data_IF_351534153209
#
_entry.id   IF_351534153209
#
_cell.length_a   1.000
_cell.length_b   1.000
_cell.length_c   1.000
_cell.angle_alpha   90.00
_cell.angle_beta   90.00
_cell.angle_gamma   90.00
#
_symmetry.space_group_name_H-M   'P 1'
#
loop_
_entity.id
_entity.type
_entity.pdbx_description
1 polymer ?
#
# COMPACT_ATOMS: atom_id res chain seq x y z
N UNK A 1 16.60 6.69 15.06
CA UNK A 1 15.50 6.86 14.30
C UNK A 1 14.85 6.55 13.14
N UNK A 2 13.72 5.31 12.91
CA UNK A 2 13.59 4.93 11.94
C UNK A 2 13.47 5.43 10.67
N UNK A 3 14.43 6.07 9.71
CA UNK A 3 14.37 6.74 8.31
C UNK A 3 13.43 5.96 7.35
N UNK A 4 12.11 6.92 6.60
CA UNK A 4 11.17 6.41 6.28
C UNK A 4 11.72 6.20 5.23
N UNK A 5 12.00 5.07 4.33
CA UNK A 5 12.35 4.39 2.94
C UNK A 5 11.45 5.17 2.09
N UNK A 6 10.44 5.31 1.45
CA UNK A 6 9.80 5.96 0.51
C UNK A 6 8.01 6.01 0.81
N UNK A 7 7.35 6.92 -0.09
CA UNK A 7 6.29 7.39 -0.06
C UNK A 7 4.87 6.47 0.81
N UNK A 8 4.62 7.05 1.90
CA UNK A 8 3.23 5.49 2.28
C UNK A 8 2.37 5.09 1.00
N UNK A 9 1.79 4.10 1.27
CA UNK A 9 0.42 4.15 0.35
C UNK A 9 -0.93 4.34 0.44
N UNK A 10 -0.59 5.91 0.22
CA UNK A 10 -2.22 6.69 1.20
C UNK A 10 -3.66 5.86 0.48
N UNK A 11 -3.31 5.71 -0.52
CA UNK A 11 -4.51 5.09 -1.21
C UNK A 11 -5.26 3.68 -1.02
N UNK A 12 -4.01 2.82 -0.62
CA UNK A 12 -3.92 1.90 -0.21
C UNK A 12 -4.49 1.70 1.17
N UNK A 13 -4.62 2.84 2.01
CA UNK A 13 -4.65 2.59 3.21
C UNK A 13 -5.79 3.34 3.34
N UNK A 14 -6.78 4.22 2.44
CA UNK A 14 -7.79 4.59 2.60
C UNK A 14 -8.81 3.34 2.24
N UNK A 15 -8.25 2.32 0.94
CA UNK A 15 -9.26 1.72 0.35
C UNK A 15 -9.15 0.24 1.38
N UNK A 16 -7.97 0.21 1.95
CA UNK A 16 -8.56 -0.61 3.96
C UNK A 16 -9.31 -0.51 4.70
N UNK A 17 -9.51 0.94 5.02
CA UNK A 17 -10.51 1.50 5.77
C UNK A 17 -12.12 1.49 5.23
N UNK A 18 -11.77 1.84 3.67
CA UNK A 18 -13.47 1.62 2.99
C UNK A 18 -14.03 0.49 3.01
N UNK A 19 -12.98 -0.28 2.93
CA UNK A 19 -13.44 -1.67 2.70
C UNK A 19 -13.17 -2.84 3.87
N UNK A 20 -13.21 -2.26 4.63
CA UNK A 20 -12.68 -2.90 6.01
C UNK A 20 -11.68 -4.02 6.22
N UNK A 21 -10.38 -4.04 5.39
CA UNK A 21 -9.79 -5.14 5.61
C UNK A 21 -9.29 -4.54 6.59
N UNK A 22 -8.95 -5.78 6.69
CA UNK A 22 -7.68 -5.78 8.25
C UNK A 22 -6.38 -6.22 8.36
N UNK A 23 -5.34 -5.61 8.72
CA UNK A 23 -3.86 -6.03 8.05
C UNK A 23 -3.43 -7.34 8.60
N UNK A 24 -4.29 -7.94 9.45
CA UNK A 24 -3.90 -9.46 9.60
C UNK A 24 -4.63 -10.30 8.48
N UNK A 25 -5.52 -10.01 8.05
CA UNK A 25 -6.10 -10.59 6.82
C UNK A 25 -5.10 -10.61 5.62
N UNK A 26 -4.62 -9.67 5.67
CA UNK A 26 -3.61 -9.14 4.52
C UNK A 26 -2.27 -9.79 4.83
N UNK A 27 -2.20 -9.96 6.07
CA UNK A 27 -0.92 -10.85 6.66
C UNK A 27 -0.64 -12.35 6.40
N UNK A 28 -1.67 -12.57 6.40
CA UNK A 28 -1.84 -14.08 6.22
C UNK A 28 -2.08 -14.32 4.88
N UNK A 29 -3.00 -13.86 3.88
CA UNK A 29 -2.62 -13.74 2.43
C UNK A 29 -0.82 -13.90 2.01
N UNK A 30 -0.18 -12.82 2.41
CA UNK A 30 0.87 -12.69 2.33
C UNK A 30 1.67 -13.69 2.98
N UNK A 31 1.53 -14.20 4.17
CA UNK A 31 2.24 -15.23 5.00
C UNK A 31 3.71 -14.05 5.48
N UNK A 32 3.14 -13.16 6.50
CA UNK A 32 4.10 -12.10 6.97
C UNK A 32 2.99 -11.68 8.25
N UNK A 33 4.30 -11.05 9.05
CA UNK A 33 3.33 -10.67 10.40
C UNK A 33 2.69 -9.57 10.03
N UNK A 34 1.59 -9.03 10.76
CA UNK A 34 0.96 -7.95 10.60
C UNK A 34 1.63 -6.31 11.01
N UNK A 35 2.50 -6.63 11.27
CA UNK A 35 3.69 -5.20 11.62
C UNK A 35 4.30 -5.19 10.29
N UNK A 36 4.59 -5.96 9.72
CA UNK A 36 5.37 -5.69 8.32
C UNK A 36 4.41 -5.34 7.11
N UNK A 37 3.09 -5.18 7.26
CA UNK A 37 2.27 -4.46 6.34
C UNK A 37 2.04 -3.19 6.77
N UNK A 38 1.97 -3.40 7.73
CA UNK A 38 1.94 -1.72 8.70
C UNK A 38 3.53 -0.71 8.28
N UNK A 39 4.23 -1.32 8.09
CA UNK A 39 5.62 -1.12 8.14
C UNK A 39 5.51 -0.75 6.47
N UNK A 40 5.37 -1.76 5.61
CA UNK A 40 5.21 -1.40 4.04
C UNK A 40 4.57 -0.39 3.31
N UNK A 41 2.83 -0.59 4.56
CA UNK A 41 1.96 0.73 4.22
C UNK A 41 2.46 2.05 4.17
N UNK A 42 3.19 2.28 5.56
CA UNK A 42 3.68 3.44 6.18
C UNK A 42 5.38 4.10 5.50
N UNK A 43 5.73 3.29 4.61
CA UNK A 43 7.19 3.38 4.21
C UNK A 43 8.19 3.11 4.81
N UNK A 44 7.82 2.17 5.81
CA UNK A 44 8.98 2.00 6.66
C UNK A 44 9.83 0.97 6.80
N UNK A 45 9.13 0.18 5.90
CA UNK A 45 9.60 -1.15 5.66
C UNK A 45 10.07 -1.50 4.12
N UNK A 46 10.81 -3.15 4.04
CA UNK A 46 10.52 -3.00 2.30
C UNK A 46 9.02 -2.25 1.15
N UNK A 47 9.33 -3.17 0.09
CA UNK A 47 7.99 -2.54 -0.50
C UNK A 47 7.09 -3.94 -0.62
N UNK A 48 6.23 -3.66 -1.59
CA UNK A 48 5.51 -4.52 -2.20
C UNK A 48 5.81 -5.24 -3.41
N UNK A 49 5.96 -6.78 -3.52
CA UNK A 49 6.67 -7.10 -4.53
C UNK A 49 4.96 -7.26 -5.67
N UNK A 50 5.38 -7.13 -6.60
CA UNK A 50 4.14 -7.35 -7.64
C UNK A 50 3.83 -8.47 -7.69
N UNK A 51 4.07 -10.04 -7.08
CA UNK A 51 3.39 -10.78 -6.86
C UNK A 51 2.21 -10.79 -5.13
N UNK A 52 2.78 -9.73 -4.31
CA UNK A 52 2.03 -9.06 -3.46
C UNK A 52 0.51 -8.30 -3.71
N UNK A 53 1.27 -7.52 -4.68
CA UNK A 53 0.11 -6.52 -5.65
C UNK A 53 -0.61 -7.69 -6.35
N UNK A 54 -0.63 -8.46 -7.12
CA UNK A 54 -1.17 -9.05 -7.79
C UNK A 54 -2.70 -10.25 -6.66
N UNK A 55 -1.97 -10.82 -5.49
CA UNK A 55 -2.57 -11.35 -4.08
C UNK A 55 -3.33 -10.41 -3.87
N UNK A 56 -3.04 -9.16 -3.53
CA UNK A 56 -4.05 -8.16 -3.06
C UNK A 56 -5.23 -7.97 -3.95
N UNK A 57 -5.01 -7.76 -5.04
CA UNK A 57 -5.68 -7.35 -6.14
C UNK A 57 -7.12 -8.61 -6.10
N UNK A 58 -6.50 -9.48 -6.67
CA UNK A 58 -7.58 -10.33 -7.11
C UNK A 58 -8.15 -11.17 -5.42
N UNK A 59 -7.45 -11.35 -4.36
CA UNK A 59 -8.28 -11.47 -2.91
C UNK A 59 -9.06 -10.30 -2.70
N UNK A 60 -8.56 -9.30 -2.79
CA UNK A 60 -9.05 -8.10 -2.01
C UNK A 60 -9.89 -7.21 -2.74
N UNK A 61 -9.44 -7.18 -3.90
CA UNK A 61 -9.90 -5.85 -4.84
C UNK A 61 -9.08 -5.05 -5.00
N UNK A 62 -8.11 -5.04 -4.29
CA UNK A 62 -7.01 -3.60 -4.11
C UNK A 62 -6.69 -3.19 -5.68
N UNK A 63 -7.22 -1.89 -6.17
CA UNK A 63 -6.51 -1.28 -7.62
C UNK A 63 -5.59 -1.46 -7.88
N UNK A 64 -5.01 -2.34 -8.77
CA UNK A 64 -3.52 -2.78 -8.94
C UNK A 64 -2.40 -1.51 -9.25
N UNK A 65 -3.13 -0.51 -9.88
CA UNK A 65 -2.85 1.19 -9.86
C UNK A 65 -1.87 1.63 -8.88
N UNK A 66 -2.52 1.71 -7.40
CA UNK A 66 -3.13 2.28 -6.41
C UNK A 66 -0.97 1.75 -5.96
N UNK A 67 -0.81 0.78 -6.70
CA UNK A 67 1.06 0.44 -6.08
C UNK A 67 1.89 1.44 -7.01
N UNK A 68 1.32 1.63 -8.08
CA UNK A 68 2.66 2.87 -8.72
C UNK A 68 2.24 3.72 -9.28
N UNK A 69 1.70 4.55 -8.53
CA UNK A 69 0.74 6.14 -8.68
C UNK A 69 1.95 6.68 -7.58
N UNK A 70 2.27 7.43 -9.04
CA UNK A 70 3.62 8.77 -8.31
C UNK A 70 2.60 9.04 -6.93
N UNK A 71 2.85 9.89 -5.87
CA UNK A 71 2.42 10.65 -5.07
C UNK A 71 2.44 12.44 -5.46
N UNK A 72 1.88 12.37 -6.05
CA UNK A 72 1.73 14.06 -7.00
C UNK A 72 1.36 14.83 -5.98
N UNK A 73 2.41 15.67 -5.27
CA UNK A 73 2.26 17.05 -4.59
C UNK A 73 0.92 17.39 -5.00
N UNK A 74 -0.49 18.45 -4.44
CA UNK A 74 -1.51 18.70 -5.04
C UNK A 74 -1.18 19.84 -6.06
N UNK A 75 -0.82 20.73 -5.48
CA UNK A 75 0.30 21.84 -6.52
C UNK A 75 0.66 21.61 -7.26
N UNK A 76 1.49 20.33 -8.16
CA UNK A 76 1.80 19.54 -9.38
C UNK A 76 1.12 18.59 -9.69
N UNK A 77 0.05 18.81 -9.25
CA UNK A 77 -1.01 18.14 -10.18
C UNK A 77 -1.63 18.44 -11.88
N UNK A 78 -1.76 20.18 -11.65
CA UNK A 78 -2.05 20.53 -12.94
C UNK A 78 -0.96 20.45 -13.97
N UNK A 79 0.02 20.16 -13.80
CA UNK A 79 1.04 19.85 -15.17
C UNK A 79 0.87 18.47 -15.44
N UNK A 80 0.12 17.45 -15.19
CA UNK A 80 -0.10 16.35 -15.39
C UNK A 80 -1.32 16.19 -15.94
N UNK A 81 -2.01 16.82 -16.27
CA UNK A 81 -3.93 17.33 -16.69
C UNK A 81 -3.92 17.51 -18.26
#
# INVERSE_FOLDING_TARGET
METRNRQPYNKIKAYFVENEIKHKDVAALLKVKPNTISKKLNGFGGDFSLADAKKMHFHFGVPIAYFFEPVVPKKERSLIS
#
